data_IF_981086881940
#
_entry.id   IF_981086881940
#
_cell.length_a   1.000
_cell.length_b   1.000
_cell.length_c   1.000
_cell.angle_alpha   90.00
_cell.angle_beta   90.00
_cell.angle_gamma   90.00
#
_symmetry.space_group_name_H-M   'P 1'
#
loop_
_entity.id
_entity.type
_entity.pdbx_description
1 polymer ?
#
# COMPACT_ATOMS: atom_id res chain seq x y z
N UNK A 1 -23.00 -0.22 29.84
CA UNK A 1 -22.64 -0.90 29.12
C UNK A 1 -21.78 -0.94 28.14
N UNK A 2 -20.02 -1.24 28.38
CA UNK A 2 -18.87 -0.77 27.58
C UNK A 2 -19.53 -1.75 26.37
N UNK A 3 -19.78 -1.39 25.32
CA UNK A 3 -19.73 -2.03 23.93
C UNK A 3 -18.03 -1.76 23.70
N UNK A 4 -17.45 -3.14 23.83
CA UNK A 4 -16.18 -3.36 23.14
C UNK A 4 -16.61 -3.87 22.27
N UNK A 5 -16.47 -3.08 20.98
CA UNK A 5 -16.52 -2.82 19.18
C UNK A 5 -15.17 -3.83 19.37
N UNK A 6 -15.43 -4.89 18.63
CA UNK A 6 -14.22 -5.98 18.16
C UNK A 6 -13.41 -4.57 17.11
N UNK A 7 -12.17 -4.50 17.48
CA UNK A 7 -11.50 -3.99 16.25
C UNK A 7 -11.60 -4.06 14.87
N UNK A 8 -12.48 -3.88 13.73
CA UNK A 8 -12.46 -3.96 12.49
C UNK A 8 -11.48 -5.28 11.50
N UNK A 9 -11.25 -5.85 11.18
CA UNK A 9 -10.46 -6.77 10.29
C UNK A 9 -9.38 -5.96 9.82
N UNK A 10 -9.40 -4.54 9.50
CA UNK A 10 -8.73 -3.63 8.62
C UNK A 10 -7.73 -3.36 9.94
N UNK A 11 -8.44 -3.16 11.39
CA UNK A 11 -8.00 -2.42 12.57
C UNK A 11 -6.97 -3.34 12.55
N UNK A 12 -7.35 -4.64 13.05
CA UNK A 12 -6.20 -5.84 13.30
C UNK A 12 -5.32 -5.94 12.43
N UNK A 13 -5.29 -5.97 11.10
CA UNK A 13 -4.53 -5.76 10.17
C UNK A 13 -3.25 -4.82 10.57
N UNK A 14 -3.57 -3.39 10.67
CA UNK A 14 -2.88 -2.35 10.91
C UNK A 14 -2.34 -2.42 12.25
N UNK A 15 -3.05 -2.84 13.68
CA UNK A 15 -2.07 -3.26 14.47
C UNK A 15 -1.40 -4.18 14.14
N UNK A 16 -1.61 -5.42 13.66
CA UNK A 16 -0.62 -6.40 13.41
C UNK A 16 0.81 -6.33 12.76
N UNK A 17 0.74 -5.11 11.84
CA UNK A 17 1.79 -4.40 11.15
C UNK A 17 2.92 -3.46 11.64
N UNK A 18 2.22 -2.90 12.80
CA UNK A 18 3.01 -2.32 13.34
C UNK A 18 3.62 -3.45 14.42
N UNK A 19 2.91 -3.72 14.88
CA UNK A 19 3.58 -4.97 15.85
C UNK A 19 4.77 -5.65 15.68
N UNK A 20 4.52 -6.22 13.90
CA UNK A 20 5.85 -7.14 13.36
C UNK A 20 6.77 -6.24 13.42
N UNK A 21 6.91 -5.10 13.14
CA UNK A 21 7.75 -4.17 12.74
C UNK A 21 8.40 -3.63 14.09
N UNK A 22 7.82 -3.39 15.26
CA UNK A 22 8.36 -2.84 16.36
C UNK A 22 8.81 -4.23 17.10
N UNK A 23 8.46 -5.22 16.80
CA UNK A 23 9.26 -6.72 17.22
C UNK A 23 10.75 -6.84 16.59
N UNK A 24 10.63 -6.69 15.13
CA UNK A 24 11.65 -6.84 14.33
C UNK A 24 12.88 -6.04 14.27
N UNK A 25 12.39 -4.64 14.94
CA UNK A 25 13.58 -3.38 15.09
C UNK A 25 14.03 -3.61 15.90
N UNK A 26 13.17 -4.48 17.33
CA UNK A 26 13.91 -4.94 18.75
C UNK A 26 15.28 -5.87 18.52
N UNK A 27 14.75 -6.57 18.03
CA UNK A 27 15.58 -7.86 17.30
C UNK A 27 16.95 -7.12 16.93
N UNK A 28 16.70 -5.97 15.57
CA UNK A 28 18.19 -5.72 14.83
C UNK A 28 17.97 -4.36 16.00
N UNK A 29 18.39 -3.85 16.92
CA UNK A 29 18.63 -3.30 17.88
C UNK A 29 19.86 -3.82 18.58
N UNK A 30 19.46 -5.22 18.90
CA UNK A 30 20.10 -6.19 19.92
C UNK A 30 21.04 -6.57 19.08
N UNK A 31 20.90 -6.57 17.85
CA UNK A 31 22.21 -7.41 16.76
C UNK A 31 22.93 -6.30 16.49
N UNK A 32 22.43 -5.16 16.63
CA UNK A 32 23.47 -3.59 16.52
C UNK A 32 24.61 -3.56 17.79
N UNK A 33 23.98 -3.72 18.66
CA UNK A 33 24.40 -3.15 20.13
C UNK A 33 25.41 -4.34 20.36
N UNK A 34 24.61 -5.64 19.54
CA UNK A 34 26.10 -6.96 20.47
C UNK A 34 27.34 -7.17 19.38
N UNK A 35 26.92 -6.93 17.74
CA UNK A 35 28.25 -6.49 17.30
C UNK A 35 29.06 -5.15 17.53
N UNK A 36 28.26 -4.24 17.86
CA UNK A 36 29.37 -2.78 18.30
C UNK A 36 30.28 -2.98 19.75
N UNK A 37 29.63 -4.05 20.42
CA UNK A 37 30.22 -4.68 21.58
C UNK A 37 31.35 -5.13 21.36
N UNK A 38 31.33 -6.33 19.99
CA UNK A 38 32.50 -7.27 19.46
C UNK A 38 33.40 -6.24 19.21
N UNK A 39 32.90 -5.28 17.98
CA UNK A 39 34.17 -4.24 17.59
C UNK A 39 34.89 -3.56 18.56
N UNK A 40 34.37 -3.29 19.84
CA UNK A 40 34.78 -2.40 20.73
C UNK A 40 35.71 -3.12 21.53
N UNK A 41 35.42 -4.25 21.90
CA UNK A 41 36.57 -5.37 22.48
C UNK A 41 37.76 -5.87 21.63
N UNK A 42 37.60 -6.00 19.65
CA UNK A 42 38.35 -6.26 19.08
C UNK A 42 39.37 -5.29 19.02
N UNK A 43 38.82 -4.00 18.88
CA UNK A 43 40.18 -2.58 19.36
C UNK A 43 40.83 -2.67 20.37
N UNK A 44 40.16 -2.95 21.47
CA UNK A 44 40.64 -3.30 23.04
C UNK A 44 41.89 -4.34 22.63
N UNK A 45 41.28 -5.64 22.25
CA UNK A 45 42.47 -6.74 22.08
C UNK A 45 43.57 -6.37 21.22
N UNK A 46 43.14 -5.81 20.14
CA UNK A 46 44.38 -4.98 19.01
C UNK A 46 45.47 -4.22 19.73
N UNK A 47 44.81 -2.66 20.67
CA UNK A 47 45.92 -1.97 21.57
C UNK A 47 46.26 -3.17 22.50
N UNK A 48 45.91 -3.78 23.29
CA UNK A 48 46.82 -5.04 24.30
C UNK A 48 47.80 -5.72 23.32
N UNK A 49 47.71 -6.32 21.97
CA UNK A 49 47.97 -7.07 21.37
C UNK A 49 49.36 -6.46 20.88
N UNK A 50 49.33 -5.10 20.46
CA UNK A 50 50.45 -4.05 19.90
C UNK A 50 50.68 -3.18 20.39
N UNK A 51 50.54 -2.72 21.69
CA UNK A 51 51.21 -1.83 22.40
C UNK A 51 51.40 -1.97 23.82
N UNK A 52 50.57 -2.43 24.98
CA UNK A 52 50.70 -3.15 25.80
C UNK A 52 51.51 -4.43 26.07
N UNK A 53 50.95 -5.01 25.59
CA UNK A 53 51.68 -6.73 25.91
C UNK A 53 53.18 -6.72 25.39
N UNK A 54 53.22 -6.08 24.69
CA UNK A 54 55.30 -5.90 24.22
C UNK A 54 55.66 -4.97 24.78
N UNK A 55 55.41 -4.07 25.23
CA UNK A 55 55.92 -3.29 26.72
C UNK A 55 56.37 -4.14 27.63
N UNK A 56 55.14 -4.86 28.49
CA UNK A 56 55.29 -5.11 29.35
C UNK A 56 56.26 -7.06 29.46
N UNK A 57 56.34 -7.18 28.03
CA UNK A 57 57.27 -8.25 27.76
C UNK A 57 58.86 -7.96 27.82
N UNK A 58 58.82 -6.71 27.26
CA UNK A 58 60.14 -6.24 26.88
C UNK A 58 61.28 -5.63 28.67
N UNK A 59 59.81 -5.44 29.74
CA UNK A 59 60.12 -4.94 30.92
C UNK A 59 60.29 -6.37 31.67
N UNK A 60 60.07 -7.43 31.76
CA UNK A 60 60.25 -8.70 31.72
C UNK A 60 61.29 -9.12 31.68
N UNK A 61 61.55 -9.24 30.38
CA UNK A 61 63.16 -9.86 29.50
C UNK A 61 64.63 -8.66 30.30
N UNK A 62 64.00 -7.52 30.40
CA UNK A 62 65.02 -6.58 31.04
C UNK A 62 65.43 -6.56 32.86
N UNK A 63 64.09 -6.61 33.32
CA UNK A 63 64.01 -6.46 34.94
C UNK A 63 63.57 -7.86 35.94
N UNK A 64 63.31 -9.10 34.79
CA UNK A 64 62.59 -9.90 35.45
C UNK A 64 61.21 -10.34 36.13
N UNK A 65 60.82 -8.72 35.87
CA UNK A 65 59.08 -8.78 36.62
C UNK A 65 58.66 -9.09 35.29
N UNK A 66 57.65 -10.17 35.85
CA UNK A 66 56.38 -11.04 34.71
C UNK A 66 55.07 -10.72 35.23
N UNK A 67 55.10 -9.45 36.24
CA UNK A 67 53.79 -9.72 36.70
C UNK A 67 52.84 -9.37 35.59
N UNK A 68 52.92 -7.84 35.15
CA UNK A 68 52.03 -7.48 34.39
C UNK A 68 51.61 -7.84 33.01
N UNK A 69 53.08 -8.37 32.54
CA UNK A 69 52.90 -9.16 31.20
C UNK A 69 52.08 -10.71 31.65
N UNK A 70 51.91 -11.31 32.71
CA UNK A 70 50.92 -12.38 32.95
C UNK A 70 49.22 -11.84 33.01
N UNK A 71 49.39 -10.61 33.62
CA UNK A 71 47.89 -9.80 34.04
C UNK A 71 47.28 -9.86 32.46
N UNK A 72 48.61 -8.96 31.61
CA UNK A 72 47.61 -8.58 30.18
C UNK A 72 47.58 -9.73 29.46
N UNK A 73 48.21 -10.95 29.63
CA UNK A 73 47.99 -12.18 28.87
C UNK A 73 46.64 -13.01 29.16
N UNK A 74 46.59 -13.01 30.61
CA UNK A 74 45.30 -13.46 30.96
C UNK A 74 43.75 -12.43 30.79
N UNK A 75 44.14 -10.96 30.18
CA UNK A 75 43.11 -9.76 30.12
C UNK A 75 42.98 -10.26 28.28
N UNK A 76 43.78 -10.41 27.74
CA UNK A 76 43.48 -10.70 26.15
C UNK A 76 42.98 -12.68 25.96
N UNK A 77 43.36 -12.88 26.84
CA UNK A 77 42.74 -14.70 27.01
C UNK A 77 41.29 -14.82 27.09
N UNK A 78 40.48 -13.84 28.17
CA UNK A 78 39.01 -13.28 28.51
C UNK A 78 38.93 -12.58 27.39
N UNK A 79 39.00 -11.50 26.99
CA UNK A 79 38.83 -10.82 25.89
C UNK A 79 38.33 -11.40 24.70
N UNK A 80 39.37 -12.47 24.29
CA UNK A 80 38.87 -13.24 23.00
C UNK A 80 37.78 -14.30 23.18
N UNK A 81 37.32 -15.47 24.89
CA UNK A 81 36.69 -15.86 25.12
C UNK A 81 35.37 -15.16 24.85
N UNK A 82 35.04 -13.91 25.66
CA UNK A 82 33.96 -13.27 25.62
C UNK A 82 33.79 -12.48 24.02
N UNK A 83 34.85 -12.34 23.22
CA UNK A 83 34.16 -12.08 21.68
C UNK A 83 33.80 -13.47 21.13
N UNK A 84 34.00 -14.46 21.30
CA UNK A 84 33.56 -15.70 21.23
C UNK A 84 31.98 -15.91 21.54
N UNK A 85 32.05 -15.59 22.53
CA UNK A 85 30.68 -15.89 22.89
C UNK A 85 29.67 -14.82 22.52
N UNK A 86 30.02 -13.63 22.27
CA UNK A 86 29.08 -12.64 21.65
C UNK A 86 28.97 -12.77 20.16
N UNK A 87 30.07 -13.85 19.51
CA UNK A 87 29.77 -14.10 18.07
C UNK A 87 28.92 -15.41 17.80
N UNK A 88 28.74 -16.37 18.99
CA UNK A 88 27.54 -17.44 18.87
C UNK A 88 26.55 -16.55 19.22
N UNK A 89 26.24 -15.67 20.22
CA UNK A 89 25.12 -14.67 20.38
C UNK A 89 24.22 -14.26 19.57
N UNK A 90 25.09 -13.36 18.59
CA UNK A 90 25.06 -12.98 17.16
C UNK A 90 24.53 -14.06 16.32
N UNK A 91 24.62 -15.33 16.22
CA UNK A 91 24.47 -16.43 15.09
C UNK A 91 23.32 -16.76 15.55
N UNK A 92 22.80 -17.10 17.00
CA UNK A 92 21.64 -17.24 17.65
C UNK A 92 20.58 -16.17 17.75
N UNK A 93 20.94 -14.75 17.80
CA UNK A 93 20.21 -13.72 17.53
C UNK A 93 19.83 -13.65 15.49
N UNK A 94 20.22 -13.75 14.63
CA UNK A 94 20.24 -14.07 13.55
C UNK A 94 19.03 -14.99 13.19
N UNK A 95 19.09 -16.34 13.97
CA UNK A 95 18.11 -17.50 13.99
C UNK A 95 17.00 -16.78 14.45
N UNK A 96 16.98 -16.54 15.58
CA UNK A 96 16.00 -15.92 16.57
C UNK A 96 15.22 -14.34 15.61
N UNK A 97 15.49 -13.57 14.70
CA UNK A 97 14.70 -13.18 13.26
C UNK A 97 14.52 -13.42 12.87
N UNK A 98 15.27 -14.68 12.18
CA UNK A 98 14.23 -15.29 10.77
C UNK A 98 13.29 -16.49 11.39
N UNK A 99 13.74 -16.81 12.35
CA UNK A 99 12.17 -17.63 13.04
C UNK A 99 11.00 -16.83 13.28
N UNK A 100 11.35 -15.25 14.22
CA UNK A 100 10.51 -14.52 14.61
C UNK A 100 9.83 -14.20 13.09
N UNK A 101 10.28 -13.54 11.77
CA UNK A 101 9.67 -13.32 10.91
C UNK A 101 8.67 -14.50 10.15
N UNK A 102 8.97 -15.72 10.51
CA UNK A 102 8.70 -17.03 9.92
C UNK A 102 7.34 -17.10 10.90
N UNK A 103 7.54 -17.14 11.79
CA UNK A 103 6.37 -17.11 12.75
C UNK A 103 5.48 -16.01 12.31
N UNK A 104 5.55 -15.12 12.48
CA UNK A 104 4.71 -13.84 12.23
C UNK A 104 4.44 -14.06 10.79
N UNK A 105 4.93 -14.07 9.54
CA UNK A 105 4.09 -14.17 8.43
C UNK A 105 2.99 -15.26 8.72
N UNK A 106 3.29 -16.47 9.12
CA UNK A 106 1.95 -17.79 9.70
C UNK A 106 0.66 -17.05 10.21
N UNK A 107 0.85 -16.58 11.35
CA UNK A 107 0.22 -15.50 12.03
C UNK A 107 -0.94 -14.70 11.00
N UNK A 108 0.43 -13.49 9.78
CA UNK A 108 -0.79 -12.64 9.24
C UNK A 108 -1.84 -13.72 8.10
N UNK A 109 -1.14 -15.14 7.61
CA UNK A 109 -2.22 -15.82 6.45
C UNK A 109 -3.49 -16.02 7.12
N UNK A 110 -3.84 -15.95 8.68
CA UNK A 110 -4.82 -16.42 9.32
C UNK A 110 -5.99 -15.03 8.89
N UNK A 111 -5.04 -13.73 8.57
CA UNK A 111 -6.22 -12.30 8.96
C UNK A 111 -6.98 -12.09 7.30
N UNK A 112 -6.18 -12.98 6.26
CA UNK A 112 -6.39 -13.05 4.96
C UNK A 112 -8.06 -13.33 4.72
N UNK A 113 -8.35 -14.35 4.83
CA UNK A 113 -9.67 -14.63 4.93
C UNK A 113 -10.98 -13.78 5.35
N UNK A 114 -10.86 -13.38 6.79
CA UNK A 114 -11.60 -12.00 7.12
C UNK A 114 -11.09 -10.64 6.82
N UNK A 115 -10.31 -10.35 6.30
CA UNK A 115 -9.98 -8.90 5.87
C UNK A 115 -10.25 -9.14 4.36
N UNK A 116 -10.52 -10.15 3.07
CA UNK A 116 -10.56 -10.15 2.16
C UNK A 116 -12.18 -9.89 2.44
N UNK A 117 -13.13 -10.73 3.00
CA UNK A 117 -14.31 -10.94 3.44
C UNK A 117 -14.54 -9.41 3.64
N UNK A 118 -14.14 -8.61 4.53
CA UNK A 118 -14.66 -7.13 4.94
C UNK A 118 -14.41 -6.71 4.01
N UNK A 119 -13.22 -6.33 3.32
CA UNK A 119 -12.70 -5.29 2.06
C UNK A 119 -14.08 -5.69 0.99
N UNK A 120 -14.32 -6.86 0.73
CA UNK A 120 -15.35 -7.25 -0.47
C UNK A 120 -16.92 -6.85 -0.31
N UNK A 121 -17.19 -7.10 1.51
CA UNK A 121 -18.55 -6.60 1.76
C UNK A 121 -18.46 -4.72 1.75
N UNK A 122 -17.62 -4.26 1.70
CA UNK A 122 -17.51 -2.68 2.04
C UNK A 122 -17.14 -2.11 0.63
N UNK A 123 -16.60 -2.73 -0.56
CA UNK A 123 -16.70 -2.53 -1.93
C UNK A 123 -18.27 -2.56 -2.38
N UNK A 124 -18.79 -4.02 -2.19
CA UNK A 124 -20.23 -4.25 -2.67
C UNK A 124 -21.18 -3.03 -2.37
N UNK A 125 -21.06 -2.36 -0.86
CA UNK A 125 -21.74 -1.59 -0.41
C UNK A 125 -21.18 0.13 -0.96
N UNK A 126 -19.78 0.00 -1.20
CA UNK A 126 -19.76 1.04 -2.34
C UNK A 126 -20.07 1.83 -3.54
N UNK A 127 -20.25 0.56 -4.30
CA UNK A 127 -20.29 0.08 -5.35
C UNK A 127 -21.76 0.40 -5.19
N UNK A 128 -22.76 -0.14 -4.85
CA UNK A 128 -24.23 0.13 -4.87
C UNK A 128 -24.28 1.45 -4.55
N UNK A 129 -23.57 2.37 -3.34
CA UNK A 129 -23.61 3.62 -3.32
C UNK A 129 -23.59 4.38 -4.32
N UNK A 130 -22.66 4.04 -5.25
CA UNK A 130 -21.64 4.55 -6.42
C UNK A 130 -23.36 4.31 -7.68
N UNK A 131 -23.60 3.45 -7.76
CA UNK A 131 -24.65 2.71 -8.88
C UNK A 131 -26.12 3.56 -9.04
N UNK A 132 -26.49 4.13 -7.41
CA UNK A 132 -27.57 4.18 -7.09
C UNK A 132 -27.45 5.76 -7.42
N UNK A 133 -26.34 6.15 -6.83
CA UNK A 133 -25.94 7.76 -7.76
C UNK A 133 -26.17 8.05 -9.34
N UNK A 134 -25.58 7.00 -9.80
CA UNK A 134 -25.52 6.72 -11.19
C UNK A 134 -26.58 7.00 -11.70
N UNK A 135 -27.62 6.19 -11.37
CA UNK A 135 -29.05 5.77 -11.93
C UNK A 135 -29.75 7.25 -11.81
N UNK A 136 -29.48 7.74 -10.64
CA UNK A 136 -30.22 9.21 -10.26
C UNK A 136 -29.89 10.24 -11.19
N UNK A 137 -28.33 10.52 -11.76
CA UNK A 137 -28.11 11.02 -12.66
C UNK A 137 -28.39 10.60 -14.12
N UNK A 138 -28.26 9.40 -14.50
CA UNK A 138 -28.83 9.29 -16.13
C UNK A 138 -30.51 9.52 -15.94
N UNK A 139 -31.24 9.04 -15.15
CA UNK A 139 -33.21 9.81 -14.97
C UNK A 139 -32.95 11.10 -14.94
N UNK A 140 -32.15 11.90 -14.70
CA UNK A 140 -32.42 13.72 -14.82
C UNK A 140 -31.80 13.70 -16.51
N UNK A 141 -30.88 13.06 -16.74
CA UNK A 141 -30.23 13.65 -17.79
C UNK A 141 -31.69 13.13 -19.50
N UNK A 142 -32.16 11.65 -19.26
CA UNK A 142 -33.30 11.25 -19.65
C UNK A 142 -34.39 12.44 -19.63
N UNK A 143 -34.86 12.71 -18.39
CA UNK A 143 -36.19 14.03 -18.59
C UNK A 143 -35.70 15.52 -19.15
N UNK A 144 -34.11 16.03 -19.14
CA UNK A 144 -33.82 17.06 -19.27
C UNK A 144 -33.68 17.26 -20.95
N UNK A 145 -32.93 15.56 -21.50
CA UNK A 145 -32.97 15.58 -23.01
C UNK A 145 -34.39 15.75 -23.56
N UNK A 146 -35.69 15.20 -22.70
CA UNK A 146 -37.09 15.12 -23.82
C UNK A 146 -36.99 16.10 -24.54
N UNK A 147 -37.30 17.43 -24.37
CA UNK A 147 -37.24 18.62 -25.46
C UNK A 147 -36.72 18.82 -26.33
N UNK A 148 -35.39 17.73 -26.25
CA UNK A 148 -34.27 17.97 -27.72
C UNK A 148 -34.80 16.99 -28.75
N UNK A 149 -34.91 15.56 -27.78
CA UNK A 149 -35.29 14.73 -28.35
C UNK A 149 -37.22 15.37 -29.38
N UNK A 150 -37.57 15.96 -28.66
CA UNK A 150 -38.91 16.49 -29.72
C UNK A 150 -38.69 17.40 -30.69
N UNK A 151 -37.39 18.47 -30.64
CA UNK A 151 -36.47 18.83 -31.78
C UNK A 151 -36.21 18.10 -32.55
N UNK A 152 -35.25 16.86 -32.47
CA UNK A 152 -34.61 15.71 -33.20
C UNK A 152 -35.51 15.07 -34.03
N UNK A 153 -36.62 15.05 -33.15
CA UNK A 153 -38.12 14.20 -34.16
C UNK A 153 -38.55 15.16 -35.17
N UNK A 154 -38.79 16.34 -34.77
CA UNK A 154 -39.61 17.13 -35.63
C UNK A 154 -38.36 17.47 -36.73
N UNK A 155 -36.39 17.92 -36.56
CA UNK A 155 -35.58 17.27 -37.09
C UNK A 155 -36.26 16.33 -38.38
N UNK A 156 -36.38 15.41 -37.97
CA UNK A 156 -35.94 14.07 -38.98
C UNK A 156 -37.15 14.29 -39.78
N UNK A 157 -38.44 14.75 -39.45
CA UNK A 157 -39.14 14.99 -40.60
C UNK A 157 -39.43 16.19 -41.88
N UNK A 158 -38.34 16.81 -40.83
CA UNK A 158 -37.87 18.37 -42.15
C UNK A 158 -37.10 17.49 -42.66
N UNK A 159 -36.40 16.64 -42.86
CA UNK A 159 -35.51 15.97 -43.70
C UNK A 159 -36.14 15.18 -44.13
N UNK A 160 -37.16 14.00 -43.90
CA UNK A 160 -38.13 13.30 -44.99
C UNK A 160 -39.02 13.95 -45.71
N UNK A 161 -39.06 15.33 -45.78
CA UNK A 161 -39.88 16.46 -46.42
C UNK A 161 -38.66 16.56 -47.76
N UNK A 162 -37.74 17.41 -47.16
CA UNK A 162 -36.76 17.74 -48.23
C UNK A 162 -36.48 16.69 -49.10
N UNK A 163 -36.39 15.20 -48.54
CA UNK A 163 -35.54 13.99 -49.46
C UNK A 163 -37.17 13.62 -50.60
N UNK A 164 -38.23 14.01 -50.18
CA UNK A 164 -39.47 13.81 -51.15
C UNK A 164 -39.30 15.01 -52.06
N UNK A 165 -38.83 16.36 -52.03
CA UNK A 165 -38.23 17.23 -52.85
C UNK A 165 -36.65 17.29 -54.09
N UNK A 166 -36.69 15.99 -53.58
CA UNK A 166 -34.92 16.20 -54.28
C UNK A 166 -34.19 16.55 -53.16
N UNK A 167 -33.74 17.45 -52.25
CA UNK A 167 -32.79 17.78 -51.78
C UNK A 167 -32.50 17.24 -50.14
N UNK A 168 -31.61 17.15 -50.09
CA UNK A 168 -30.57 16.70 -48.91
C UNK A 168 -30.80 17.52 -47.76
N UNK A 169 -31.22 17.00 -46.92
CA UNK A 169 -31.31 18.01 -45.10
C UNK A 169 -29.47 18.43 -45.08
N UNK A 170 -28.80 19.61 -44.99
CA UNK A 170 -27.52 19.96 -44.09
C UNK A 170 -27.20 18.63 -42.69
N UNK A 171 -27.01 18.29 -42.46
CA UNK A 171 -26.38 18.03 -41.03
C UNK A 171 -26.81 18.04 -40.17
N UNK A 172 -27.86 17.70 -39.57
CA UNK A 172 -28.49 18.03 -38.31
C UNK A 172 -27.86 17.90 -36.82
N UNK A 173 -27.11 19.20 -36.44
CA UNK A 173 -26.34 18.58 -35.30
C UNK A 173 -26.99 19.49 -34.27
N UNK A 174 -27.39 19.20 -32.96
CA UNK A 174 -27.65 19.94 -31.69
C UNK A 174 -26.27 20.45 -31.49
N UNK A 175 -26.12 21.92 -31.70
CA UNK A 175 -24.95 22.81 -31.02
C UNK A 175 -24.75 22.70 -29.58
N UNK A 176 -23.46 21.65 -29.58
CA UNK A 176 -22.60 22.19 -28.57
C UNK A 176 -22.11 22.96 -28.13
N UNK A 177 -22.38 23.59 -27.03
CA UNK A 177 -21.95 24.94 -26.53
C UNK A 177 -20.76 24.84 -25.05
N UNK A 178 -20.87 23.04 -25.32
CA UNK A 178 -20.18 22.64 -23.98
C UNK A 178 -18.82 21.23 -24.24
N UNK A 179 -17.99 22.89 -23.56
CA UNK A 179 -16.56 21.76 -24.53
C UNK A 179 -16.28 20.33 -23.81
N UNK A 180 -15.54 19.57 -24.73
CA UNK A 180 -15.79 17.96 -24.70
C UNK A 180 -14.59 17.65 -23.57
N UNK A 181 -13.79 18.62 -22.78
CA UNK A 181 -12.69 18.40 -21.74
C UNK A 181 -12.14 19.22 -21.28
N UNK A 182 -11.61 19.03 -19.55
CA UNK A 182 -10.72 19.87 -19.21
C UNK A 182 -9.92 18.85 -18.29
N UNK A 183 -8.45 18.18 -18.72
CA UNK A 183 -7.52 18.04 -17.81
C UNK A 183 -7.57 16.50 -17.26
N UNK A 184 -8.30 15.96 -16.26
CA UNK A 184 -8.20 15.35 -14.92
C UNK A 184 -8.34 13.94 -14.90
N UNK A 185 -8.11 13.24 -16.31
CA UNK A 185 -8.59 11.82 -16.76
C UNK A 185 -7.49 10.68 -15.70
N UNK A 186 -6.34 11.44 -15.57
CA UNK A 186 -5.04 9.89 -14.91
C UNK A 186 -5.11 10.02 -13.23
N UNK A 187 -5.78 10.42 -12.54
CA UNK A 187 -5.64 10.78 -11.28
C UNK A 187 -5.82 9.75 -10.07
N UNK A 188 -6.92 9.25 -10.90
CA UNK A 188 -7.61 8.06 -9.20
C UNK A 188 -8.05 6.72 -9.84
N UNK A 189 -7.13 6.09 -10.19
CA UNK A 189 -7.17 4.21 -10.36
C UNK A 189 -8.72 3.73 -10.71
N UNK A 190 -9.16 4.27 -11.98
CA UNK A 190 -10.66 3.84 -12.32
C UNK A 190 -11.79 4.52 -11.56
N UNK A 191 -12.08 4.83 -10.68
CA UNK A 191 -13.41 5.65 -10.43
C UNK A 191 -13.41 7.10 -10.87
N UNK A 192 -14.00 6.88 -12.37
CA UNK A 192 -14.70 8.08 -12.97
C UNK A 192 -15.45 7.84 -13.41
N UNK A 193 -16.83 8.13 -12.88
CA UNK A 193 -18.53 8.12 -13.38
C UNK A 193 -19.04 9.80 -13.90
N UNK A 194 -18.38 10.03 -15.09
CA UNK A 194 -18.79 10.58 -15.85
C UNK A 194 -19.78 10.23 -16.56
N UNK A 195 -21.04 10.95 -17.72
CA UNK A 195 -21.88 10.43 -18.75
C UNK A 195 -20.75 11.12 -19.87
N UNK A 196 -20.54 9.96 -20.73
CA UNK A 196 -19.50 10.43 -22.13
C UNK A 196 -20.24 10.92 -22.70
N UNK A 197 -19.82 11.84 -23.76
CA UNK A 197 -20.84 12.53 -24.87
C UNK A 197 -21.76 11.51 -25.99
N UNK A 198 -21.05 10.52 -26.16
CA UNK A 198 -21.92 9.12 -26.63
C UNK A 198 -23.19 8.47 -25.49
N UNK A 199 -23.18 8.66 -24.61
CA UNK A 199 -24.00 8.56 -23.95
C UNK A 199 -25.30 9.34 -23.59
N UNK A 200 -24.97 10.23 -23.38
CA UNK A 200 -25.65 11.49 -23.25
C UNK A 200 -26.45 12.10 -24.75
N UNK A 201 -25.61 11.72 -25.88
CA UNK A 201 -26.28 11.46 -27.32
C UNK A 201 -26.94 10.29 -27.82
N UNK A 202 -26.81 9.63 -27.37
CA UNK A 202 -27.94 8.15 -27.26
C UNK A 202 -29.42 8.63 -26.59
N UNK A 203 -29.28 9.05 -25.44
CA UNK A 203 -31.22 9.57 -24.77
C UNK A 203 -31.36 11.00 -25.64
N UNK A 204 -30.66 11.73 -26.41
CA UNK A 204 -30.70 12.99 -27.16
C UNK A 204 -31.80 12.64 -28.34
N UNK A 205 -31.20 11.64 -28.71
CA UNK A 205 -31.61 10.65 -29.57
C UNK A 205 -32.67 9.57 -30.02
N UNK A 206 -32.85 9.23 -28.67
CA UNK A 206 -34.04 8.47 -28.27
C UNK A 206 -33.44 6.95 -28.74
N UNK A 207 -32.20 6.90 -29.08
CA UNK A 207 -31.78 5.27 -29.01
C UNK A 207 -31.27 4.48 -27.77
N UNK A 208 -31.87 4.81 -26.67
CA UNK A 208 -31.26 4.48 -25.47
C UNK A 208 -32.65 2.68 -25.56
N UNK A 209 -31.91 2.22 -24.84
CA UNK A 209 -32.52 0.88 -24.51
C UNK A 209 -33.13 0.73 -23.12
N UNK A 210 -33.84 -0.29 -22.56
CA UNK A 210 -34.36 -0.16 -21.07
C UNK A 210 -33.14 -0.71 -20.24
N UNK A 211 -32.05 -1.39 -21.23
CA UNK A 211 -31.28 -2.37 -20.77
C UNK A 211 -30.28 -0.93 -20.31
N UNK A 212 -30.47 -0.07 -20.74
CA UNK A 212 -28.86 1.16 -20.74
C UNK A 212 -29.38 1.44 -19.17
N UNK A 213 -30.16 1.63 -18.85
CA UNK A 213 -30.82 2.04 -17.34
C UNK A 213 -31.32 0.84 -16.28
N UNK A 214 -31.63 0.07 -16.77
CA UNK A 214 -32.22 -1.50 -16.34
C UNK A 214 -31.40 -2.21 -15.30
N UNK A 215 -29.56 -2.44 -15.68
CA UNK A 215 -29.01 -3.29 -15.12
C UNK A 215 -28.30 -2.33 -13.60
N UNK A 216 -28.88 -1.14 -14.05
CA UNK A 216 -28.43 -0.11 -12.61
C UNK A 216 -29.34 -0.41 -11.60
N UNK A 217 -29.02 -0.69 -10.17
CA UNK A 217 -30.09 -1.26 -9.26
C UNK A 217 -31.15 -0.28 -8.86
N UNK A 218 -32.22 -0.86 -9.32
CA UNK A 218 -33.65 0.15 -8.81
C UNK A 218 -33.66 -0.09 -7.26
N UNK A 219 -33.69 1.05 -7.10
CA UNK A 219 -33.85 1.90 -5.98
C UNK A 219 -33.68 0.70 -4.16
#
# INVERSE_FOLDING_TARGET
MQSTLQPSVKGRVEAFHKAFYEGLEKIDQQIEATNKTITDKNLEMKFLREVEYPKAVEVRVVSGDDKEAKKLKTLLDKLQEDVAELQEELIIMASVRDRYVFTKSAEAKELIHDFNAERDSAAKQSYHRMSVAKRKYLEALKEESKPLNEYYRVDRMLAGVLKEGGHTKPMSYFPNLSAKKFGDKFLTDGIYLPVTYDEATLFIQGRDTAEDIEYLPKR
#
